data_IF_002427348128
#
_entry.id   IF_002427348128
#
_cell.length_a   1.000
_cell.length_b   1.000
_cell.length_c   1.000
_cell.angle_alpha   90.00
_cell.angle_beta   90.00
_cell.angle_gamma   90.00
#
_symmetry.space_group_name_H-M   'P 1'
#
loop_
_entity.id
_entity.type
_entity.pdbx_description
1 polymer ?
#
# COMPACT_ATOMS: atom_id res chain seq x y z
N UNK A 1 2.28 8.71 -28.18
CA UNK A 1 2.75 8.55 -26.70
C UNK A 1 3.76 7.56 -26.47
N UNK A 2 4.46 7.76 -25.27
CA UNK A 2 5.46 6.68 -25.22
C UNK A 2 5.27 5.64 -24.69
N UNK A 3 5.88 4.45 -25.44
CA UNK A 3 5.66 3.18 -24.91
C UNK A 3 6.26 2.67 -23.50
N UNK A 4 6.84 3.46 -22.72
CA UNK A 4 6.94 3.02 -21.19
C UNK A 4 5.86 4.04 -20.43
N UNK A 5 5.29 4.96 -21.03
CA UNK A 5 4.26 5.64 -20.06
C UNK A 5 2.94 4.60 -20.27
N UNK A 6 3.08 3.94 -21.74
CA UNK A 6 1.76 3.07 -21.48
C UNK A 6 1.98 1.92 -20.54
N UNK A 7 3.24 0.86 -20.77
CA UNK A 7 3.35 0.24 -20.02
C UNK A 7 3.60 0.52 -18.44
N UNK A 8 3.87 1.83 -18.20
CA UNK A 8 3.77 2.71 -16.74
C UNK A 8 2.00 2.49 -16.04
N UNK A 9 1.18 2.81 -17.00
CA UNK A 9 0.09 3.14 -16.60
C UNK A 9 -0.65 1.57 -16.82
N UNK A 10 -0.64 0.50 -17.92
CA UNK A 10 -1.04 -0.74 -17.67
C UNK A 10 -0.94 -1.91 -16.34
N UNK A 11 0.29 -1.02 -16.11
CA UNK A 11 0.84 -1.84 -14.86
C UNK A 11 0.93 -1.46 -13.32
N UNK A 12 0.33 -0.26 -13.48
CA UNK A 12 -0.35 0.54 -12.23
C UNK A 12 -1.70 0.22 -12.16
N UNK A 13 -2.78 0.18 -13.05
CA UNK A 13 -3.94 0.03 -12.97
C UNK A 13 -4.33 -1.77 -12.67
N UNK A 14 -3.20 -2.50 -12.94
CA UNK A 14 -2.83 -3.78 -12.67
C UNK A 14 -3.22 -4.35 -11.59
N UNK A 15 -2.00 -3.51 -11.20
CA UNK A 15 -1.55 -3.60 -9.84
C UNK A 15 -2.42 -2.94 -8.99
N UNK A 16 -3.44 -2.08 -8.95
CA UNK A 16 -3.93 -1.48 -8.27
C UNK A 16 -5.34 -2.39 -8.15
N UNK A 17 -5.78 -3.36 -9.58
CA UNK A 17 -6.97 -4.01 -9.67
C UNK A 17 -6.77 -4.75 -8.73
N UNK A 18 -5.66 -5.66 -8.54
CA UNK A 18 -5.35 -6.57 -8.01
C UNK A 18 -5.44 -6.31 -6.06
N UNK A 19 -4.96 -5.21 -5.80
CA UNK A 19 -5.75 -4.35 -4.78
C UNK A 19 -6.54 -4.30 -4.11
N UNK A 20 -7.58 -4.06 -5.16
CA UNK A 20 -9.11 -4.07 -5.06
C UNK A 20 -9.88 -5.23 -4.81
N UNK A 21 -9.16 -6.29 -5.51
CA UNK A 21 -9.51 -7.58 -5.14
C UNK A 21 -9.04 -8.14 -4.14
N UNK A 22 -7.86 -7.74 -3.13
CA UNK A 22 -7.68 -7.84 -2.28
C UNK A 22 -8.48 -7.82 -1.30
N UNK A 23 -8.60 -6.68 -1.04
CA UNK A 23 -9.86 -5.70 -0.13
C UNK A 23 -10.86 -6.10 -0.12
N UNK A 24 -11.72 -6.46 -0.92
CA UNK A 24 -13.27 -7.01 -1.44
C UNK A 24 -13.02 -8.05 -0.92
N UNK A 25 -11.70 -9.33 -1.13
CA UNK A 25 -11.93 -10.67 -0.73
C UNK A 25 -11.85 -10.72 0.78
N UNK A 26 -11.20 -9.86 1.43
CA UNK A 26 -11.02 -9.75 2.91
C UNK A 26 -12.46 -8.99 3.48
N UNK A 27 -13.25 -8.01 2.75
CA UNK A 27 -14.21 -7.49 3.04
C UNK A 27 -15.64 -8.61 3.31
N UNK A 28 -15.19 -9.73 2.04
CA UNK A 28 -16.42 -10.66 2.41
C UNK A 28 -16.22 -11.85 3.21
N UNK A 29 -14.97 -12.30 3.55
CA UNK A 29 -14.83 -13.58 4.05
C UNK A 29 -13.88 -13.58 5.52
N UNK A 30 -13.73 -12.66 5.76
CA UNK A 30 -12.97 -12.34 7.25
C UNK A 30 -11.21 -12.78 7.04
N UNK A 31 -10.75 -12.99 8.45
CA UNK A 31 -9.34 -13.04 8.41
C UNK A 31 -8.77 -14.36 8.17
N UNK A 32 -9.74 -15.36 8.82
CA UNK A 32 -8.71 -16.60 8.52
C UNK A 32 -8.81 -17.76 7.55
N UNK A 33 -9.60 -17.56 6.59
CA UNK A 33 -9.91 -18.21 5.28
C UNK A 33 -8.60 -17.98 3.99
N UNK A 34 -8.11 -16.86 4.43
CA UNK A 34 -7.68 -16.19 3.06
C UNK A 34 -5.75 -16.00 2.83
N UNK A 35 -5.36 -16.28 4.12
CA UNK A 35 -3.55 -16.05 4.51
C UNK A 35 -2.74 -16.41 2.95
N UNK A 36 -3.66 -17.68 2.43
CA UNK A 36 -2.77 -18.48 1.23
C UNK A 36 -2.83 -17.61 0.32
N UNK A 37 -4.12 -17.15 -0.31
CA UNK A 37 -4.53 -16.47 -1.28
C UNK A 37 -4.18 -15.05 -1.33
N UNK A 38 -4.40 -14.49 -0.38
CA UNK A 38 -4.54 -13.19 -0.80
C UNK A 38 -2.82 -12.73 -0.47
N UNK A 39 -2.06 -13.66 -0.20
CA UNK A 39 -0.64 -13.37 -0.27
C UNK A 39 -0.13 -13.24 -1.60
N UNK A 40 -0.68 -14.10 -2.21
CA UNK A 40 0.05 -14.43 -3.92
C UNK A 40 -0.56 -13.04 -4.22
N UNK A 41 -1.82 -12.79 -4.20
CA UNK A 41 -2.55 -11.78 -4.57
C UNK A 41 -2.00 -10.42 -4.51
N UNK A 42 -1.20 -9.53 -3.46
CA UNK A 42 -0.57 -8.98 -2.83
C UNK A 42 0.96 -8.83 -3.62
N UNK A 43 1.62 -10.08 -3.75
CA UNK A 43 3.20 -10.21 -4.34
C UNK A 43 2.94 -9.76 -5.92
N UNK A 44 1.72 -10.25 -6.51
CA UNK A 44 1.40 -9.60 -7.94
C UNK A 44 0.87 -7.86 -7.73
N UNK A 45 0.26 -7.63 -6.89
CA UNK A 45 -0.56 -6.44 -6.82
C UNK A 45 1.03 -5.57 -6.46
N UNK A 46 2.04 -5.94 -5.77
CA UNK A 46 3.32 -5.39 -5.14
C UNK A 46 4.39 -5.36 -6.39
N UNK A 47 3.88 -6.43 -7.16
CA UNK A 47 5.10 -6.49 -8.62
C UNK A 47 4.83 -5.55 -9.14
N UNK A 48 3.39 -5.36 -9.91
CA UNK A 48 2.58 -4.61 -11.01
C UNK A 48 2.65 -2.91 -10.46
N UNK A 49 3.18 -2.62 -9.40
CA UNK A 49 3.11 -1.32 -8.80
C UNK A 49 4.14 -1.05 -8.87
N UNK A 50 5.42 -1.85 -8.70
CA UNK A 50 6.97 -1.48 -8.60
C UNK A 50 7.14 -1.42 -9.87
N UNK A 51 6.95 -2.32 -11.10
CA UNK A 51 7.27 -2.25 -12.16
C UNK A 51 6.61 -0.81 -12.89
N UNK A 52 5.56 0.07 -12.66
CA UNK A 52 4.56 0.69 -12.71
C UNK A 52 5.62 2.02 -12.50
N UNK A 53 5.97 2.22 -10.99
CA UNK A 53 6.83 3.10 -11.19
C UNK A 53 8.08 3.41 -11.46
N UNK A 54 8.76 1.68 -11.50
CA UNK A 54 10.44 1.77 -11.93
C UNK A 54 10.26 2.62 -14.09
N UNK A 55 9.23 2.07 -14.06
CA UNK A 55 8.82 2.59 -15.53
C UNK A 55 8.52 4.67 -15.92
N UNK A 56 7.93 5.08 -14.30
CA UNK A 56 7.80 6.80 -14.38
C UNK A 56 9.46 6.94 -14.12
N UNK A 57 9.69 6.44 -13.40
CA UNK A 57 11.18 6.84 -12.62
C UNK A 57 11.65 6.62 -13.60
N UNK A 58 12.23 5.66 -14.68
CA UNK A 58 13.09 5.98 -16.08
C UNK A 58 12.77 7.09 -17.01
N UNK A 59 10.79 7.63 -17.08
CA UNK A 59 10.19 8.94 -18.00
C UNK A 59 10.84 10.13 -17.10
N UNK A 60 11.32 10.21 -16.03
CA UNK A 60 10.60 11.55 -15.28
C UNK A 60 11.93 12.05 -14.39
N UNK A 61 13.11 10.69 -14.39
CA UNK A 61 14.80 11.18 -13.76
C UNK A 61 15.00 10.88 -12.71
N UNK A 62 14.02 11.42 -11.71
CA UNK A 62 14.15 11.73 -10.41
C UNK A 62 14.02 10.04 -9.58
N UNK A 63 15.26 9.94 -8.53
CA UNK A 63 15.55 8.86 -7.82
C UNK A 63 14.63 8.86 -6.34
N UNK A 64 13.56 8.89 -6.54
CA UNK A 64 12.44 9.40 -5.48
C UNK A 64 11.45 7.96 -5.19
N UNK A 65 11.71 7.06 -6.16
CA UNK A 65 11.14 6.14 -5.88
C UNK A 65 11.99 4.67 -5.48
N UNK A 66 13.17 5.20 -5.06
CA UNK A 66 14.29 4.56 -4.71
C UNK A 66 13.81 4.11 -3.40
N UNK A 67 13.51 4.98 -2.13
CA UNK A 67 12.67 4.28 -0.87
C UNK A 67 11.75 3.18 -1.17
N UNK A 68 10.75 3.18 -2.04
CA UNK A 68 9.93 2.42 -2.29
C UNK A 68 10.27 0.82 -2.56
N UNK A 69 11.60 1.14 -3.63
CA UNK A 69 12.02 -0.10 -3.80
C UNK A 69 12.66 -1.26 -2.76
N UNK A 70 13.47 -0.45 -1.79
CA UNK A 70 13.66 -0.66 -0.77
C UNK A 70 12.89 -1.41 0.26
N UNK A 71 11.88 -0.22 0.31
CA UNK A 71 10.78 -0.75 1.29
C UNK A 71 10.13 -2.15 0.69
N UNK A 72 9.87 -2.02 -0.89
CA UNK A 72 9.16 -3.24 -1.40
C UNK A 72 9.79 -4.56 -1.30
N UNK A 73 11.09 -4.57 -1.59
CA UNK A 73 12.29 -5.99 -1.31
C UNK A 73 12.21 -6.31 0.39
N UNK A 74 12.46 -5.37 1.23
CA UNK A 74 11.92 -5.83 2.36
C UNK A 74 10.73 -6.34 2.83
N UNK A 75 9.68 -6.11 2.57
CA UNK A 75 8.20 -6.46 2.69
C UNK A 75 8.25 -8.04 1.87
N UNK A 76 8.47 -7.83 0.93
CA UNK A 76 8.62 -9.12 -0.24
C UNK A 76 9.78 -10.23 0.63
N UNK A 77 10.75 -9.82 0.73
CA UNK A 77 11.32 -10.91 1.87
C UNK A 77 10.70 -11.33 3.29
N UNK A 78 10.33 -10.25 3.76
CA UNK A 78 9.28 -10.45 5.18
C UNK A 78 8.44 -11.28 4.42
N UNK A 79 7.59 -11.09 3.64
CA UNK A 79 6.10 -12.16 3.13
C UNK A 79 6.66 -13.69 2.82
N UNK A 80 7.50 -13.60 1.70
CA UNK A 80 8.48 -14.78 1.40
C UNK A 80 9.08 -15.55 2.85
N UNK A 81 9.66 -15.26 4.14
CA UNK A 81 9.70 -16.01 5.27
C UNK A 81 9.09 -15.94 5.94
N UNK A 82 8.01 -15.17 6.63
CA UNK A 82 6.54 -15.97 6.73
C UNK A 82 5.62 -16.72 6.35
N UNK A 83 5.22 -16.46 4.64
CA UNK A 83 4.94 -17.65 4.19
C UNK A 83 5.77 -19.06 4.47
N UNK A 84 7.39 -19.66 3.95
CA UNK A 84 7.91 -20.28 3.76
C UNK A 84 7.79 -21.23 5.87
N UNK A 85 7.77 -19.83 6.68
CA UNK A 85 7.60 -20.66 7.67
C UNK A 85 5.94 -21.01 8.63
N UNK A 86 5.39 -20.50 7.83
CA UNK A 86 4.31 -20.70 7.78
C UNK A 86 3.73 -22.62 7.20
N UNK A 87 4.28 -22.44 6.02
CA UNK A 87 4.18 -23.95 5.15
C UNK A 87 4.91 -24.77 5.69
N UNK A 88 6.21 -24.65 6.76
CA UNK A 88 7.03 -25.74 7.38
C UNK A 88 6.81 -25.87 8.73
N UNK A 89 5.62 -24.84 9.17
CA UNK A 89 5.56 -25.18 10.78
C UNK A 89 6.49 -25.54 11.68
N UNK A 90 7.51 -24.82 10.87
CA UNK A 90 8.42 -25.75 12.32
C UNK A 90 9.56 -24.21 13.14
N UNK A 91 8.83 -23.40 13.62
CA UNK A 91 9.40 -22.73 14.14
C UNK A 91 8.14 -21.78 14.89
N UNK A 92 8.37 -21.75 16.08
CA UNK A 92 7.62 -21.01 17.38
C UNK A 92 7.75 -19.61 16.83
N UNK A 93 7.35 -18.80 16.20
CA UNK A 93 7.43 -17.44 15.19
C UNK A 93 6.95 -16.43 16.26
N UNK A 94 6.33 -16.95 17.60
CA UNK A 94 6.04 -15.65 18.64
C UNK A 94 6.81 -14.11 18.62
N UNK A 95 8.48 -14.29 18.64
CA UNK A 95 9.38 -13.25 18.99
C UNK A 95 9.30 -12.58 17.96
N UNK A 96 8.70 -13.28 16.37
CA UNK A 96 8.87 -12.04 15.02
C UNK A 96 7.98 -11.59 14.90
N UNK A 97 7.27 -12.00 15.30
CA UNK A 97 5.42 -11.22 14.98
C UNK A 97 5.43 -10.38 15.66
N UNK A 98 6.25 -9.83 16.73
CA UNK A 98 5.93 -8.53 17.34
C UNK A 98 6.71 -7.49 16.45
N UNK A 99 7.58 -7.80 15.08
CA UNK A 99 8.10 -7.25 14.21
C UNK A 99 7.11 -6.55 13.15
N UNK A 100 6.41 -7.59 12.67
CA UNK A 100 5.54 -7.85 11.31
C UNK A 100 4.70 -5.86 11.59
N UNK A 101 3.92 -5.68 12.49
CA UNK A 101 3.51 -4.40 12.52
C UNK A 101 4.05 -3.16 12.17
N UNK A 102 5.84 -3.13 13.02
CA UNK A 102 6.38 -2.15 12.17
C UNK A 102 7.11 -2.02 11.00
N UNK A 103 7.53 -3.08 10.46
CA UNK A 103 7.54 -3.50 9.17
C UNK A 103 6.11 -2.89 8.13
N UNK A 104 5.00 -3.52 8.33
CA UNK A 104 3.71 -3.24 7.95
C UNK A 104 3.63 -1.75 7.52
N UNK A 105 3.71 -0.82 8.95
CA UNK A 105 3.44 0.31 9.43
C UNK A 105 4.87 1.43 8.17
N UNK A 106 6.10 0.71 8.48
CA UNK A 106 7.22 1.33 7.59
C UNK A 106 6.66 1.32 5.99
N UNK A 107 6.03 0.47 5.63
CA UNK A 107 5.87 0.02 4.13
C UNK A 107 4.53 0.84 3.75
N UNK A 108 3.66 0.91 4.88
CA UNK A 108 2.66 2.24 4.81
C UNK A 108 2.91 3.40 4.12
N UNK A 109 3.61 4.07 5.27
CA UNK A 109 4.47 5.23 5.36
C UNK A 109 4.93 5.39 4.08
N UNK A 110 6.10 4.94 3.72
CA UNK A 110 6.72 4.73 2.56
C UNK A 110 5.92 4.89 0.61
N UNK A 111 4.63 3.87 0.96
CA UNK A 111 3.67 4.40 0.16
C UNK A 111 2.89 5.36 -0.01
N UNK A 112 2.63 5.86 1.26
CA UNK A 112 1.98 7.00 1.62
C UNK A 112 2.71 8.52 1.04
N UNK A 113 3.96 8.52 0.98
CA UNK A 113 4.81 9.35 0.18
C UNK A 113 5.68 8.83 -1.19
N UNK A 114 5.27 7.82 -0.99
CA UNK A 114 4.90 7.66 -3.24
C UNK A 114 4.06 8.25 -3.34
N UNK A 115 2.69 8.21 -2.81
CA UNK A 115 1.37 8.70 -3.82
C UNK A 115 1.44 10.17 -3.78
N UNK A 116 2.24 10.74 -2.49
CA UNK A 116 2.24 12.51 -2.78
C UNK A 116 2.86 12.79 -4.11
N UNK A 117 4.47 11.89 -4.50
CA UNK A 117 5.38 12.04 -5.32
C UNK A 117 4.66 12.04 -6.40
N UNK A 118 3.74 10.41 -6.44
CA UNK A 118 3.11 10.48 -7.92
C UNK A 118 1.83 11.29 -8.39
N UNK A 119 1.28 12.13 -7.01
CA UNK A 119 0.55 13.29 -7.63
C UNK A 119 1.21 14.20 -8.47
N UNK A 120 2.46 14.66 -7.60
CA UNK A 120 3.40 16.15 -8.05
C UNK A 120 3.57 15.34 -9.56
N UNK A 121 4.41 14.13 -9.84
CA UNK A 121 4.74 13.56 -10.84
C UNK A 121 3.80 13.53 -12.60
N UNK A 122 2.23 13.19 -12.14
CA UNK A 122 1.22 12.68 -12.97
C UNK A 122 0.35 14.06 -12.65
N UNK A 123 0.27 15.37 -12.19
CA UNK A 123 -0.45 15.78 -11.56
C UNK A 123 -1.99 15.38 -11.70
N UNK A 124 -2.23 14.16 -11.12
CA UNK A 124 -3.35 13.16 -10.53
C UNK A 124 -3.71 13.66 -9.17
N UNK A 125 -4.82 14.75 -8.88
CA UNK A 125 -5.03 14.37 -7.18
C UNK A 125 -5.54 13.40 -6.67
N UNK A 126 -6.22 12.21 -7.70
CA UNK A 126 -6.67 11.42 -7.38
C UNK A 126 -5.29 10.43 -5.99
N UNK A 127 -3.89 10.84 -6.63
CA UNK A 127 -3.14 10.07 -5.61
C UNK A 127 -2.61 10.89 -4.07
N UNK A 128 -3.29 11.75 -4.22
CA UNK A 128 -3.37 12.31 -2.67
C UNK A 128 -4.48 12.08 -2.15
N UNK A 129 -5.81 11.86 -2.56
CA UNK A 129 -6.78 11.45 -2.46
C UNK A 129 -6.63 9.91 -1.68
N UNK A 130 -5.96 8.94 -2.42
CA UNK A 130 -5.74 7.83 -1.63
C UNK A 130 -5.11 7.64 -0.48
N UNK A 131 -3.69 8.63 -0.69
CA UNK A 131 -2.63 9.15 0.67
C UNK A 131 -3.28 9.34 1.54
N UNK A 132 -4.49 10.12 1.67
CA UNK A 132 -5.03 10.42 2.81
C UNK A 132 -5.85 9.44 3.39
N UNK A 133 -6.64 8.67 2.14
CA UNK A 133 -7.43 7.45 2.81
C UNK A 133 -6.81 6.50 3.79
N UNK A 134 -4.94 6.15 3.09
CA UNK A 134 -4.37 5.54 3.99
C UNK A 134 -3.77 5.80 5.30
N UNK A 135 -3.54 7.07 5.20
CA UNK A 135 -3.47 7.91 6.67
C UNK A 135 -4.59 7.92 7.70
N UNK A 136 -5.90 8.07 7.24
CA UNK A 136 -7.04 7.53 7.94
C UNK A 136 -6.91 6.29 8.31
N UNK A 137 -6.52 5.15 7.58
CA UNK A 137 -6.69 3.96 7.24
C UNK A 137 -5.77 3.37 8.85
N UNK A 138 -4.16 3.76 8.80
CA UNK A 138 -2.86 3.85 9.53
C UNK A 138 -3.87 4.13 10.97
N UNK A 139 -4.52 5.45 10.84
CA UNK A 139 -4.98 6.26 12.17
C UNK A 139 -5.78 5.38 12.88
N UNK A 140 -7.14 4.94 11.86
CA UNK A 140 -7.98 3.86 12.62
C UNK A 140 -7.05 2.17 13.27
N UNK A 141 -6.30 2.09 12.70
CA UNK A 141 -5.55 0.89 12.98
C UNK A 141 -5.41 1.07 14.78
N UNK A 142 -4.28 2.24 14.54
CA UNK A 142 -3.93 2.54 15.83
C UNK A 142 -4.36 2.96 17.07
N UNK A 143 -5.69 3.51 16.84
CA UNK A 143 -6.61 3.76 17.42
C UNK A 143 -7.43 2.60 17.95
N UNK A 144 -7.13 1.33 17.34
CA UNK A 144 -7.77 0.29 17.19
C UNK A 144 -6.89 -0.47 18.21
N UNK A 145 -5.70 -0.25 17.72
CA UNK A 145 -4.69 -1.02 18.46
C UNK A 145 -4.13 -0.60 20.47
N UNK A 146 -4.91 0.43 20.39
CA UNK A 146 -4.46 1.05 21.84
C UNK A 146 -5.64 0.86 22.90
N UNK A 147 -6.82 0.34 22.18
CA UNK A 147 -7.80 0.48 22.89
C UNK A 147 -7.62 -0.93 23.69
N UNK A 148 -7.49 -1.76 23.30
CA UNK A 148 -6.94 -3.43 23.67
C UNK A 148 -5.68 -2.69 25.48
N UNK A 149 -5.22 -1.71 25.46
CA UNK A 149 -4.30 -1.28 26.79
C UNK A 149 -4.97 -1.02 27.46
N UNK A 150 -6.15 0.44 27.02
CA UNK A 150 -6.35 1.11 28.48
C UNK A 150 -7.61 0.60 28.56
N UNK A 151 -7.50 0.45 30.00
CA UNK A 151 -8.65 0.17 30.79
C UNK A 151 -9.86 0.75 30.80
N UNK A 152 -10.91 0.52 29.78
CA UNK A 152 -11.98 1.16 29.58
C UNK A 152 -13.33 0.47 30.21
N UNK A 153 -14.24 0.67 30.04
CA UNK A 153 -15.68 -0.09 30.37
C UNK A 153 -15.72 -0.61 29.31
N UNK A 154 -16.23 -2.47 29.38
CA UNK A 154 -16.52 -3.46 28.47
C UNK A 154 -17.23 -2.52 27.13
N UNK A 155 -18.29 -1.69 27.28
CA UNK A 155 -19.31 -1.48 26.91
C UNK A 155 -18.63 -0.56 26.05
N UNK A 156 -17.65 0.26 26.01
CA UNK A 156 -17.90 1.44 24.95
C UNK A 156 -16.75 0.93 23.98
N UNK A 157 -15.50 0.19 24.93
CA UNK A 157 -14.25 -0.68 24.38
C UNK A 157 -15.07 -1.96 22.90
N UNK A 158 -16.27 -2.23 23.32
CA UNK A 158 -16.68 -3.07 22.06
C UNK A 158 -17.57 -2.33 21.54
N UNK A 159 -17.74 -1.18 21.43
CA UNK A 159 -18.41 -0.07 20.21
C UNK A 159 -17.23 0.26 19.61
N UNK A 160 -16.20 0.95 20.22
CA UNK A 160 -15.10 1.68 19.56
C UNK A 160 -14.65 0.50 18.55
N UNK A 161 -14.42 -0.63 18.93
CA UNK A 161 -14.25 -1.76 18.05
C UNK A 161 -14.73 -2.33 17.02
N UNK A 162 -15.75 -2.27 17.37
CA UNK A 162 -17.32 -2.45 15.89
C UNK A 162 -17.00 -1.15 15.31
N UNK A 163 -16.88 -0.32 15.77
CA UNK A 163 -17.14 0.91 14.44
C UNK A 163 -15.53 1.25 14.05
N UNK A 164 -14.08 0.81 14.71
CA UNK A 164 -13.28 0.73 13.73
C UNK A 164 -12.85 -0.48 12.61
N UNK A 165 -13.50 -1.53 13.45
CA UNK A 165 -13.92 -2.89 12.27
C UNK A 165 -14.86 -2.57 11.07
N UNK A 166 -15.51 -1.66 11.02
CA UNK A 166 -16.95 -1.43 9.87
C UNK A 166 -15.98 -0.34 9.26
N UNK A 167 -15.35 1.00 9.91
CA UNK A 167 -14.65 1.77 8.98
C UNK A 167 -13.60 1.33 8.20
N UNK A 168 -12.66 0.47 8.79
CA UNK A 168 -11.52 -0.97 7.63
C UNK A 168 -12.08 -1.83 6.99
N UNK A 169 -13.62 -2.35 6.78
CA UNK A 169 -13.95 -2.92 6.10
C UNK A 169 -14.45 -2.48 5.28
N UNK A 170 -14.87 -1.03 4.99
CA UNK A 170 -15.46 0.32 4.05
C UNK A 170 -13.87 1.10 3.15
N UNK A 171 -12.79 0.96 4.40
CA UNK A 171 -12.09 2.34 3.87
C UNK A 171 -11.00 1.36 2.70
N UNK A 172 -11.01 0.20 2.93
CA UNK A 172 -9.68 -0.43 2.28
C UNK A 172 -10.52 -0.84 0.72
N UNK A 173 -11.52 -1.45 0.44
CA UNK A 173 -12.03 -1.03 -0.55
C UNK A 173 -12.11 0.04 -1.24
N UNK A 174 -12.69 1.20 -0.99
CA UNK A 174 -12.69 2.88 -1.37
C UNK A 174 -11.46 3.04 -1.69
N UNK A 175 -10.70 2.89 -1.09
CA UNK A 175 -8.58 3.13 -1.22
C UNK A 175 -8.25 2.69 -2.27
N UNK A 176 -8.84 1.17 -2.46
CA UNK A 176 -8.19 0.66 -3.62
C UNK A 176 -9.06 1.29 -5.08
N UNK A 177 -9.98 1.51 -5.06
CA UNK A 177 -11.34 1.92 -5.55
C UNK A 177 -10.38 2.96 -6.34
N UNK A 178 -10.17 4.15 -5.67
CA UNK A 178 -9.82 5.72 -5.53
C UNK A 178 -7.93 5.38 -6.30
N UNK A 179 -7.60 4.40 -5.77
CA UNK A 179 -5.60 4.10 -6.60
C UNK A 179 -6.27 3.60 -7.99
N UNK A 180 -6.81 2.66 -8.12
CA UNK A 180 -7.64 2.38 -9.53
C UNK A 180 -7.66 3.21 -10.38
N UNK A 181 -8.66 4.54 -10.13
CA UNK A 181 -9.18 5.39 -10.93
C UNK A 181 -8.08 6.51 -10.59
N UNK A 182 -7.43 6.50 -9.96
CA UNK A 182 -5.75 7.54 -10.25
C UNK A 182 -5.13 6.73 -11.58
N UNK A 183 -4.55 5.38 -11.73
CA UNK A 183 -3.74 5.32 -12.66
C UNK A 183 -4.52 5.17 -13.92
N UNK A 184 -6.15 5.53 -13.95
CA UNK A 184 -6.57 5.23 -14.99
C UNK A 184 -6.75 6.89 -15.46
N UNK A 185 -6.82 7.75 -14.45
CA UNK A 185 -7.05 8.58 -15.11
C UNK A 185 -5.19 9.61 -15.34
N UNK A 186 -4.50 8.81 -15.41
CA UNK A 186 -3.21 9.68 -16.09
C UNK A 186 -3.31 9.74 -17.09
N UNK A 187 -3.11 10.95 -17.11
CA UNK A 187 -3.20 11.89 -19.15
C UNK A 187 -1.78 11.99 -19.35
N UNK A 188 -0.74 12.96 -18.74
CA UNK A 188 0.35 12.91 -19.13
C UNK A 188 1.59 12.69 -17.36
N UNK A 189 2.79 12.94 -17.99
CA UNK A 189 3.69 12.69 -17.19
C UNK A 189 4.49 14.13 -17.24
N UNK A 190 4.28 14.95 -15.98
CA UNK A 190 5.12 16.44 -16.29
C UNK A 190 6.73 15.77 -16.39
N UNK A 191 7.60 16.02 -17.18
CA UNK A 191 9.28 15.90 -17.51
C UNK A 191 9.49 16.93 -16.32
N UNK A 192 10.21 16.55 -15.15
CA UNK A 192 10.68 16.89 -14.11
C UNK A 192 12.24 18.02 -14.38
N UNK A 193 12.18 17.92 -15.78
CA UNK A 193 13.48 18.90 -16.62
C UNK A 193 13.53 20.43 -15.71
N UNK A 194 12.65 20.71 -15.23
CA UNK A 194 12.37 22.15 -14.76
C UNK A 194 13.08 22.66 -13.26
N UNK A 195 12.96 21.25 -12.21
CA UNK A 195 13.05 21.99 -10.75
C UNK A 195 14.36 21.43 -10.29
N UNK A 196 15.23 20.57 -10.92
CA UNK A 196 16.23 20.41 -10.44
C UNK A 196 17.53 21.09 -10.95
N UNK A 197 17.26 21.30 -12.61
CA UNK A 197 18.39 22.17 -13.07
C UNK A 197 18.77 23.54 -12.43
N UNK A 198 17.94 23.84 -11.57
CA UNK A 198 17.96 25.60 -10.72
C UNK A 198 18.55 25.43 -9.55
N UNK A 199 18.81 24.03 -8.68
CA UNK A 199 19.66 23.62 -7.91
C UNK A 199 21.20 23.43 -8.07
N UNK A 200 21.34 23.51 -8.74
CA UNK A 200 23.34 23.13 -9.43
C UNK A 200 23.83 24.17 -10.50
N UNK A 201 22.89 25.24 -9.86
CA UNK A 201 23.91 27.04 -10.27
C UNK A 201 23.52 27.95 -9.28
#
# INVERSE_FOLDING_TARGET
MNKAFQRAKLQGTLGALCLLVASVAYSIKGEIAYLDSQILVWIFAFTFLYHALKNIQNITGPQVFIIFKYAYNIALAALLYFSAIYILRRCDCSRLQIYVPYLIFAVTLSWIIINFKLRSATRCKLFAVYAALLIVDVAADIIYGMMFKIPAPAALTMGVINCMELLNLILKPLASIVLLLAWLNIKNLTEAKGLWSQAER
#
